data_IF_798894243858
#
_entry.id   IF_798894243858
#
_cell.length_a   1.000
_cell.length_b   1.000
_cell.length_c   1.000
_cell.angle_alpha   90.00
_cell.angle_beta   90.00
_cell.angle_gamma   90.00
#
_symmetry.space_group_name_H-M   'P 1'
#
loop_
_entity.id
_entity.type
_entity.pdbx_description
1 polymer ?
#
# COMPACT_ATOMS: atom_id res chain seq x y z
N UNK A 1 -18.53 -9.58 -1.89
CA UNK A 1 -18.45 -9.52 -3.14
C UNK A 1 -17.93 -10.29 -3.68
N UNK A 2 -16.61 -11.59 -3.42
CA UNK A 2 -15.98 -12.74 -3.44
C UNK A 2 -16.84 -13.77 -4.22
N UNK A 3 -17.83 -14.38 -3.82
CA UNK A 3 -18.49 -14.71 -4.62
C UNK A 3 -19.17 -14.65 -6.34
N UNK A 4 -19.33 -13.20 -6.17
CA UNK A 4 -19.78 -12.78 -7.77
C UNK A 4 -18.71 -12.80 -8.56
N UNK A 5 -17.40 -12.68 -7.96
CA UNK A 5 -15.96 -12.38 -9.05
C UNK A 5 -16.03 -13.50 -9.00
N UNK A 6 -16.06 -14.91 -7.86
CA UNK A 6 -15.60 -15.87 -8.31
C UNK A 6 -16.61 -16.65 -9.51
N UNK A 7 -17.84 -16.48 -9.43
CA UNK A 7 -19.03 -16.72 -10.74
C UNK A 7 -18.29 -16.54 -12.21
N UNK A 8 -18.25 -14.89 -11.95
CA UNK A 8 -17.30 -14.52 -12.79
C UNK A 8 -16.36 -14.97 -13.95
N UNK A 9 -15.49 -15.82 -13.17
CA UNK A 9 -14.39 -16.12 -13.10
C UNK A 9 -14.31 -17.63 -14.19
N UNK A 10 -15.76 -18.42 -13.35
CA UNK A 10 -15.73 -19.92 -13.62
C UNK A 10 -16.46 -19.66 -15.09
N UNK A 11 -17.59 -18.55 -15.37
CA UNK A 11 -18.40 -18.45 -16.53
C UNK A 11 -17.25 -17.81 -17.69
N UNK A 12 -16.41 -17.01 -17.29
CA UNK A 12 -14.89 -17.09 -18.24
C UNK A 12 -13.88 -16.74 -17.80
N UNK A 13 -12.88 -17.89 -18.12
CA UNK A 13 -11.73 -17.51 -17.68
C UNK A 13 -10.64 -16.72 -18.22
N UNK A 14 -11.14 -16.26 -18.86
CA UNK A 14 -10.02 -15.49 -19.86
C UNK A 14 -10.43 -14.15 -18.93
N UNK A 15 -11.61 -13.58 -17.64
CA UNK A 15 -11.70 -12.54 -17.72
C UNK A 15 -10.92 -11.91 -16.57
N UNK A 16 -9.82 -10.94 -16.44
CA UNK A 16 -9.35 -10.45 -15.41
C UNK A 16 -9.70 -9.49 -14.42
N UNK A 17 -10.23 -10.03 -13.07
CA UNK A 17 -11.44 -9.30 -12.44
C UNK A 17 -9.92 -8.66 -11.19
N UNK A 18 -10.21 -7.64 -11.01
CA UNK A 18 -8.92 -6.54 -10.51
C UNK A 18 -9.85 -5.94 -8.89
N UNK A 19 -9.47 -5.97 -8.16
CA UNK A 19 -9.93 -4.91 -7.21
C UNK A 19 -10.39 -3.51 -7.11
N UNK A 20 -11.02 -3.37 -6.12
CA UNK A 20 -10.91 -1.17 -6.52
C UNK A 20 -9.42 -0.99 -6.98
N UNK A 21 -9.95 0.51 -7.30
CA UNK A 21 -9.06 1.06 -8.15
C UNK A 21 -7.65 1.29 -6.90
N UNK A 22 -7.77 1.50 -5.73
CA UNK A 22 -6.53 1.52 -4.67
C UNK A 22 -5.71 -0.04 -4.79
N UNK A 23 -6.70 -0.97 -5.19
CA UNK A 23 -5.72 -2.44 -5.26
C UNK A 23 -5.16 -2.47 -6.74
N UNK A 24 -5.60 -1.80 -7.78
CA UNK A 24 -5.21 -1.56 -8.71
C UNK A 24 -3.80 -0.99 -8.65
N UNK A 25 -3.26 0.24 -8.16
CA UNK A 25 -2.81 1.09 -7.57
C UNK A 25 -1.37 0.04 -6.74
N UNK A 26 -2.09 -0.42 -5.82
CA UNK A 26 -0.93 -1.11 -4.78
C UNK A 26 -0.12 -2.63 -5.80
N UNK A 27 -0.71 -2.81 -6.89
CA UNK A 27 -0.59 -3.89 -7.44
C UNK A 27 0.99 -3.60 -8.65
N UNK A 28 0.59 -2.11 -9.13
CA UNK A 28 1.30 -1.73 -10.02
C UNK A 28 2.86 -1.15 -9.89
N UNK A 29 2.52 -0.71 -8.04
CA UNK A 29 3.42 -0.09 -7.37
C UNK A 29 4.27 -1.03 -6.83
N UNK A 30 4.14 -2.12 -6.67
CA UNK A 30 4.35 -3.18 -6.55
C UNK A 30 5.71 -3.94 -7.54
N UNK A 31 4.95 -3.97 -8.63
CA UNK A 31 5.83 -3.45 -10.26
C UNK A 31 6.73 -2.94 -10.70
N UNK A 32 6.56 -1.62 -10.17
CA UNK A 32 7.25 -0.41 -10.26
C UNK A 32 8.31 -0.10 -9.25
N UNK A 33 8.06 -0.35 -8.50
CA UNK A 33 8.75 0.28 -7.25
C UNK A 33 9.77 -0.57 -6.70
N UNK A 34 11.17 -0.72 -7.03
CA UNK A 34 12.16 -1.46 -6.36
C UNK A 34 11.67 -1.87 -4.54
N UNK A 35 11.80 -2.69 -4.54
CA UNK A 35 11.65 -3.34 -3.06
C UNK A 35 12.68 -2.86 -2.25
N UNK A 36 14.03 -2.46 -2.23
CA UNK A 36 15.04 -1.61 -1.54
C UNK A 36 14.58 -0.57 -1.10
N UNK A 37 14.22 0.06 -2.02
CA UNK A 37 13.40 1.87 -1.97
C UNK A 37 12.69 1.51 -1.16
N UNK A 38 11.46 0.56 -1.21
CA UNK A 38 9.98 0.66 -0.47
C UNK A 38 10.68 0.44 0.79
N UNK A 39 11.38 -0.51 1.38
CA UNK A 39 12.33 -0.81 2.39
C UNK A 39 12.70 0.17 3.62
N UNK A 40 13.74 0.79 2.62
CA UNK A 40 14.54 2.20 3.21
C UNK A 40 13.35 3.43 3.40
N UNK A 41 12.10 3.38 2.66
CA UNK A 41 11.17 4.31 3.34
C UNK A 41 10.52 3.99 4.11
N UNK A 42 10.30 2.73 4.33
CA UNK A 42 9.33 2.00 5.10
C UNK A 42 10.30 2.50 7.00
N UNK A 43 12.01 1.89 6.89
CA UNK A 43 12.23 2.84 7.40
C UNK A 43 12.50 3.67 8.74
N UNK A 44 12.47 4.56 7.71
CA UNK A 44 12.46 6.05 7.90
C UNK A 44 11.17 6.55 8.60
N UNK A 45 10.02 6.02 7.67
CA UNK A 45 9.01 6.02 8.40
C UNK A 45 8.43 5.37 9.85
N UNK A 46 9.01 4.50 10.02
CA UNK A 46 8.91 3.70 10.90
C UNK A 46 9.70 4.21 12.31
N UNK A 47 11.15 5.12 11.67
CA UNK A 47 12.06 5.66 12.88
C UNK A 47 10.81 7.04 13.51
N UNK A 48 10.61 7.23 12.76
CA UNK A 48 9.59 8.97 12.50
C UNK A 48 8.24 8.15 13.67
N UNK A 49 7.79 7.67 13.57
CA UNK A 49 6.64 7.02 14.29
C UNK A 49 6.91 6.73 15.48
N UNK A 50 7.77 6.04 15.66
CA UNK A 50 8.24 5.58 16.93
C UNK A 50 9.05 6.35 17.87
N UNK A 51 9.26 7.16 17.50
CA UNK A 51 9.81 8.49 18.41
C UNK A 51 9.21 9.69 18.09
N UNK A 52 8.72 9.86 19.43
CA UNK A 52 7.84 10.51 20.03
C UNK A 52 7.86 12.10 19.60
N UNK A 53 9.68 12.54 20.09
CA UNK A 53 10.28 13.76 19.99
C UNK A 53 10.26 14.30 18.42
N UNK A 54 10.82 13.42 17.91
CA UNK A 54 11.28 13.32 16.28
C UNK A 54 9.82 13.25 15.26
N UNK A 55 9.01 12.58 16.08
CA UNK A 55 7.82 12.73 15.20
C UNK A 55 6.68 14.17 15.88
N UNK A 56 7.18 14.78 16.80
CA UNK A 56 6.22 16.16 17.09
C UNK A 56 6.98 17.14 16.41
N UNK A 57 7.69 17.20 16.58
CA UNK A 57 9.38 18.07 15.79
C UNK A 57 8.95 18.13 14.20
N UNK A 58 8.70 17.03 13.78
CA UNK A 58 8.05 16.63 11.97
C UNK A 58 6.73 17.58 11.56
N UNK A 59 6.12 17.34 12.75
CA UNK A 59 4.26 17.99 12.70
C UNK A 59 4.46 19.36 12.78
N UNK A 60 5.74 20.01 13.48
CA UNK A 60 5.51 21.48 13.95
C UNK A 60 6.18 22.23 12.40
N UNK A 61 7.26 21.28 11.80
CA UNK A 61 7.86 21.75 10.60
C UNK A 61 6.64 22.37 9.73
N UNK A 62 6.55 23.69 8.98
CA UNK A 62 5.29 24.32 8.36
C UNK A 62 5.53 23.45 6.40
N UNK A 63 6.62 23.35 6.29
CA UNK A 63 6.77 22.36 4.84
C UNK A 63 7.04 21.30 4.79
N UNK A 64 6.87 20.42 5.71
CA UNK A 64 6.65 18.74 6.12
C UNK A 64 5.60 18.57 5.66
N UNK A 65 5.37 17.58 4.76
CA UNK A 65 4.45 16.95 4.37
C UNK A 65 4.97 15.23 4.54
N UNK A 66 4.33 14.87 6.10
CA UNK A 66 4.43 13.61 7.05
C UNK A 66 4.27 12.54 5.72
N UNK A 67 4.88 11.72 4.75
CA UNK A 67 4.72 10.43 3.53
C UNK A 67 3.72 10.14 4.54
N UNK A 68 2.86 9.27 3.47
CA UNK A 68 1.45 8.63 4.28
C UNK A 68 2.70 7.17 4.52
N UNK A 69 2.37 6.56 5.30
CA UNK A 69 2.89 4.71 5.17
C UNK A 69 2.88 4.51 3.88
N UNK A 70 2.78 3.86 2.76
CA UNK A 70 2.75 2.41 2.21
C UNK A 70 1.74 1.81 3.09
N UNK A 71 1.05 2.24 3.35
CA UNK A 71 0.14 1.17 4.32
C UNK A 71 0.39 -0.27 3.90
N UNK A 72 1.20 -0.82 4.08
CA UNK A 72 0.99 -2.50 3.51
C UNK A 72 -0.97 -2.62 4.18
N UNK A 73 -1.37 -2.42 2.69
CA UNK A 73 -2.96 -2.80 2.80
C UNK A 73 -2.69 -4.17 3.37
N UNK A 74 -3.30 -4.18 4.17
CA UNK A 74 -3.97 -5.31 5.20
C UNK A 74 -4.79 -6.48 4.52
N UNK A 75 -4.25 -6.56 2.81
CA UNK A 75 -5.62 -6.68 1.98
C UNK A 75 -4.32 -7.85 0.90
N UNK A 76 -3.43 -8.76 2.79
CA UNK A 76 -3.13 -10.34 2.29
C UNK A 76 -4.17 -10.82 2.48
N UNK A 77 -4.96 -11.15 1.83
CA UNK A 77 -5.37 -12.44 1.49
C UNK A 77 -5.70 -12.57 -0.61
N UNK A 78 -4.67 -12.88 -1.22
CA UNK A 78 -5.03 -13.30 -2.41
C UNK A 78 -4.52 -14.69 -1.97
N UNK A 79 -6.34 -15.32 -1.90
CA UNK A 79 -5.81 -16.81 -2.44
C UNK A 79 -6.55 -17.42 -3.68
#
# INVERSE_FOLDING_TARGET
MDKMRGGLKEDDSSLVVYGCSVHIFNLLGQDITSSSIMKDVMEIQKYFRNHHKLNTWLIECPDTVKPRLPIETRWYRVN
#
